data_IF_524912033654
#
_entry.id   IF_524912033654
#
_cell.length_a   1.000
_cell.length_b   1.000
_cell.length_c   1.000
_cell.angle_alpha   90.00
_cell.angle_beta   90.00
_cell.angle_gamma   90.00
#
_symmetry.space_group_name_H-M   'P 1'
#
loop_
_entity.id
_entity.type
_entity.pdbx_description
1 polymer ?
#
# COMPACT_ATOMS: atom_id res chain seq x y z
N UNK A 1 -1.95 33.64 5.10
CA UNK A 1 -2.11 32.30 4.53
C UNK A 1 -2.21 31.38 5.20
N UNK A 2 -3.28 30.57 5.79
CA UNK A 2 -3.27 29.52 6.28
C UNK A 2 -3.36 28.20 5.03
N UNK A 3 -2.21 27.86 5.04
CA UNK A 3 -2.17 25.79 4.37
C UNK A 3 -3.26 25.38 4.41
N UNK A 4 -4.50 24.89 4.39
CA UNK A 4 -5.10 24.39 4.81
C UNK A 4 -4.61 23.16 5.22
N UNK A 5 -5.30 22.10 5.81
CA UNK A 5 -4.60 20.60 6.01
C UNK A 5 -4.76 19.70 4.83
N UNK A 6 -5.63 20.18 4.15
CA UNK A 6 -5.63 19.37 3.21
C UNK A 6 -4.40 19.17 1.87
N UNK A 7 -3.67 20.26 1.84
CA UNK A 7 -2.28 20.30 1.69
C UNK A 7 -1.25 19.88 2.09
N UNK A 8 -1.16 19.49 3.60
CA UNK A 8 -0.37 18.72 4.49
C UNK A 8 -1.12 16.98 3.98
N UNK A 9 -1.68 16.57 3.90
CA UNK A 9 -2.07 15.33 3.58
C UNK A 9 -1.74 14.92 2.30
N UNK A 10 -2.27 15.69 1.29
CA UNK A 10 -1.30 15.71 0.07
C UNK A 10 -0.06 15.12 0.11
N UNK A 11 0.99 15.69 0.24
CA UNK A 11 2.65 15.36 0.70
C UNK A 11 2.85 14.67 1.30
N UNK A 12 2.02 13.53 2.35
CA UNK A 12 2.04 13.10 3.23
C UNK A 12 2.82 11.68 2.22
N UNK A 13 3.72 10.39 2.97
CA UNK A 13 3.55 9.17 2.22
C UNK A 13 3.03 7.93 3.21
N UNK A 14 2.38 7.17 2.79
CA UNK A 14 1.54 6.25 3.29
C UNK A 14 2.60 5.15 3.28
N UNK A 15 3.16 4.10 3.95
CA UNK A 15 3.45 2.67 4.26
C UNK A 15 2.60 1.69 5.13
N UNK A 16 2.09 0.50 3.68
CA UNK A 16 1.26 -0.41 4.28
C UNK A 16 1.98 -1.56 3.76
N UNK A 17 2.12 -2.83 5.23
CA UNK A 17 2.79 -3.62 5.36
C UNK A 17 2.00 -4.70 5.69
N UNK A 18 2.45 -6.07 4.75
CA UNK A 18 1.87 -7.64 5.17
C UNK A 18 -0.12 -7.32 4.49
N UNK A 19 0.22 -6.44 3.55
CA UNK A 19 -1.31 -6.72 2.98
C UNK A 19 -1.75 -7.76 2.15
N UNK A 20 -2.71 -8.56 2.38
CA UNK A 20 -3.26 -9.71 1.56
C UNK A 20 -4.12 -8.99 0.30
N UNK A 21 -3.76 -9.74 -0.77
CA UNK A 21 -4.43 -9.47 -2.29
C UNK A 21 -4.03 -10.85 -2.50
N UNK A 22 -5.66 -10.70 -2.93
CA UNK A 22 -5.44 -12.53 -3.92
C UNK A 22 -5.38 -13.45 -2.74
N UNK A 23 -4.56 -14.06 -3.59
CA UNK A 23 -4.09 -15.31 -2.87
C UNK A 23 -2.66 -14.92 -2.04
N UNK A 24 -2.26 -13.82 -2.37
CA UNK A 24 -0.97 -13.57 -1.86
C UNK A 24 -0.76 -12.15 -0.73
N UNK A 25 -0.02 -12.00 -0.23
CA UNK A 25 0.47 -10.97 0.81
C UNK A 25 1.61 -9.89 0.04
N UNK A 26 1.43 -8.90 0.04
CA UNK A 26 2.47 -8.14 -0.70
C UNK A 26 3.45 -7.73 0.64
N UNK A 27 4.61 -7.55 0.85
CA UNK A 27 5.65 -6.82 1.78
C UNK A 27 5.25 -5.74 1.98
N UNK A 28 5.16 -4.89 1.13
CA UNK A 28 5.14 -3.82 0.99
C UNK A 28 4.56 -2.83 0.76
N UNK A 29 3.95 -1.56 0.80
CA UNK A 29 3.12 -0.40 -0.18
C UNK A 29 2.87 0.39 0.30
N UNK A 30 3.68 1.49 -1.06
CA UNK A 30 4.02 2.42 -0.52
C UNK A 30 2.74 3.81 -1.73
N UNK A 31 2.61 4.68 -1.18
CA UNK A 31 1.31 5.76 -1.08
C UNK A 31 2.10 6.90 -1.29
N UNK A 32 2.54 7.52 -2.62
CA UNK A 32 2.94 9.08 -2.40
C UNK A 32 2.88 9.67 -3.79
N UNK A 33 1.25 10.07 -3.99
CA UNK A 33 1.44 10.18 -5.20
C UNK A 33 0.76 8.78 -6.13
N UNK A 34 1.59 7.77 -6.21
CA UNK A 34 1.24 6.93 -7.06
C UNK A 34 1.14 5.93 -5.90
N UNK A 35 0.77 5.11 -5.96
CA UNK A 35 0.59 3.77 -5.31
C UNK A 35 1.40 2.04 -6.14
N UNK A 36 2.86 1.54 -5.59
CA UNK A 36 3.50 1.04 -5.96
C UNK A 36 3.70 -0.09 -4.52
N UNK A 37 3.30 -1.51 -5.00
CA UNK A 37 3.74 -2.45 -4.27
C UNK A 37 5.01 -3.07 -4.42
N UNK A 38 6.15 -3.69 -3.39
CA UNK A 38 6.96 -3.83 -3.12
C UNK A 38 6.84 -4.84 -2.87
N UNK A 39 8.06 -6.00 -3.49
CA UNK A 39 8.12 -7.47 -3.17
C UNK A 39 9.16 -7.79 -2.63
N UNK A 40 10.00 -8.25 -1.47
CA UNK A 40 11.26 -8.24 -1.26
C UNK A 40 11.79 -10.00 -0.92
N UNK A 41 12.79 -10.33 -2.26
CA UNK A 41 13.17 -10.85 -2.62
C UNK A 41 14.76 -10.91 -2.07
N UNK A 42 14.76 -11.94 -0.79
CA UNK A 42 16.14 -12.40 0.02
C UNK A 42 17.17 -13.19 -1.28
N UNK A 43 18.18 -13.51 -0.51
CA UNK A 43 19.24 -14.27 -1.27
C UNK A 43 18.90 -15.85 -0.85
N UNK A 44 18.04 -16.03 -0.25
CA UNK A 44 17.34 -17.38 0.38
C UNK A 44 16.10 -17.84 -0.63
N UNK A 45 15.45 -17.18 -1.16
CA UNK A 45 14.07 -16.93 -2.16
C UNK A 45 14.05 -17.33 -3.27
N UNK A 46 13.22 -18.18 -3.34
CA UNK A 46 13.37 -18.51 -5.08
C UNK A 46 12.50 -17.53 -5.61
N UNK A 47 11.91 -18.05 -6.79
CA UNK A 47 11.26 -16.91 -7.53
C UNK A 47 10.01 -17.79 -8.16
N UNK A 48 9.35 -18.99 -7.34
CA UNK A 48 8.22 -20.09 -8.37
C UNK A 48 7.06 -19.41 -7.82
N UNK A 49 6.99 -18.43 -7.08
CA UNK A 49 6.01 -17.84 -6.61
C UNK A 49 5.47 -16.59 -7.03
N UNK A 50 6.48 -16.02 -7.79
CA UNK A 50 6.64 -14.76 -8.26
C UNK A 50 5.81 -14.08 -8.86
N UNK A 51 4.89 -14.93 -10.23
CA UNK A 51 4.21 -15.04 -11.17
C UNK A 51 3.09 -15.00 -10.83
N UNK A 52 2.66 -15.58 -9.67
CA UNK A 52 1.04 -15.62 -9.28
C UNK A 52 1.21 -14.69 -8.20
N UNK A 53 2.44 -14.21 -7.95
CA UNK A 53 2.08 -12.66 -6.72
C UNK A 53 2.25 -11.51 -7.40
N UNK A 54 2.43 -11.28 -8.63
CA UNK A 54 2.65 -10.18 -9.92
C UNK A 54 1.30 -10.41 -9.85
N UNK A 55 0.94 -11.73 -10.44
CA UNK A 55 -0.92 -11.58 -11.06
C UNK A 55 -1.42 -11.14 -9.78
N UNK A 56 -1.67 -11.14 -8.52
CA UNK A 56 -2.58 -11.52 -7.50
C UNK A 56 -2.44 -9.33 -7.46
N UNK A 57 -0.95 -8.81 -7.74
CA UNK A 57 -0.58 -7.44 -6.85
C UNK A 57 -0.84 -6.84 -7.90
N UNK A 58 -0.90 -7.24 -9.47
CA UNK A 58 -1.61 -6.88 -10.37
C UNK A 58 -3.12 -5.75 -10.33
N UNK A 59 -3.77 -7.22 -9.97
CA UNK A 59 -5.51 -7.24 -9.45
C UNK A 59 -5.75 -6.29 -8.49
N UNK A 60 -5.29 -5.39 -8.04
CA UNK A 60 -5.34 -4.80 -7.23
C UNK A 60 -4.72 -2.98 -6.75
N UNK A 61 -3.41 -3.34 -8.30
CA UNK A 61 -2.24 -2.22 -7.89
C UNK A 61 -1.79 -1.88 -8.60
N UNK A 62 -1.72 -0.78 -9.62
CA UNK A 62 -1.26 -0.77 -11.25
C UNK A 62 0.40 -0.98 -11.33
N UNK A 63 1.33 -0.92 -10.25
CA UNK A 63 2.75 -0.86 -10.35
C UNK A 63 3.27 -1.67 -9.42
N UNK A 64 4.56 -2.30 -9.40
CA UNK A 64 5.10 -3.33 -8.79
C UNK A 64 6.67 -3.27 -8.98
N UNK A 65 7.35 -3.09 -7.67
CA UNK A 65 8.18 -3.47 -7.62
C UNK A 65 9.15 -4.69 -7.24
N UNK A 66 9.93 -4.81 -7.08
CA UNK A 66 10.88 -6.44 -6.57
C UNK A 66 12.23 -6.20 -6.29
N UNK A 67 12.30 -5.90 -4.84
CA UNK A 67 13.64 -5.67 -4.44
C UNK A 67 14.35 -6.76 -4.21
N UNK A 68 15.93 -6.69 -4.89
CA UNK A 68 16.43 -7.88 -4.93
C UNK A 68 17.72 -7.74 -4.33
N UNK A 69 18.99 -8.82 -3.76
CA UNK A 69 19.81 -8.66 -3.56
C UNK A 69 21.10 -8.56 -4.94
N UNK A 70 21.96 -8.26 -4.73
CA UNK A 70 23.00 -8.37 -5.84
C UNK A 70 22.99 -9.36 -6.42
N UNK A 71 23.05 -10.74 -5.63
CA UNK A 71 23.44 -12.16 -5.49
C UNK A 71 21.83 -12.38 -6.81
N UNK A 72 20.99 -12.49 -6.63
CA UNK A 72 19.76 -12.65 -7.44
C UNK A 72 19.20 -11.86 -8.47
N UNK A 73 20.03 -10.94 -8.87
CA UNK A 73 19.72 -9.45 -9.37
C UNK A 73 19.14 -9.86 -11.08
N UNK A 74 20.55 -10.65 -11.33
CA UNK A 74 20.41 -11.24 -12.65
C UNK A 74 19.41 -12.14 -13.37
N UNK A 75 18.94 -12.91 -12.04
CA UNK A 75 17.77 -13.92 -12.90
C UNK A 75 16.52 -13.06 -12.31
N UNK A 76 16.65 -12.25 -11.67
CA UNK A 76 15.45 -11.42 -11.01
C UNK A 76 15.29 -10.21 -12.77
N UNK A 77 16.31 -9.52 -13.31
CA UNK A 77 16.17 -8.97 -14.43
C UNK A 77 15.83 -9.59 -15.29
N UNK A 78 16.40 -10.82 -15.62
CA UNK A 78 16.40 -12.21 -16.79
C UNK A 78 14.73 -11.96 -16.79
N UNK A 79 14.53 -12.16 -15.28
CA UNK A 79 13.03 -12.85 -15.05
C UNK A 79 11.53 -11.96 -15.43
N UNK A 80 11.93 -10.71 -15.35
CA UNK A 80 11.24 -9.40 -15.64
C UNK A 80 11.35 -8.73 -16.82
N UNK A 81 12.20 -8.97 -17.78
CA UNK A 81 12.58 -8.06 -18.70
C UNK A 81 11.96 -7.33 -19.62
N UNK A 82 10.78 -8.43 -19.89
CA UNK A 82 9.23 -7.81 -20.94
C UNK A 82 8.30 -8.00 -19.44
N UNK A 83 8.08 -7.73 -18.22
CA UNK A 83 7.11 -7.51 -17.61
C UNK A 83 6.94 -5.43 -17.32
N UNK A 84 5.61 -5.47 -17.15
CA UNK A 84 5.63 -3.94 -16.54
C UNK A 84 6.17 -3.55 -15.07
N UNK A 85 6.10 -4.44 -14.11
CA UNK A 85 7.11 -4.46 -13.07
C UNK A 85 8.80 -4.18 -12.84
N UNK A 86 8.92 -2.87 -11.78
CA UNK A 86 10.03 -2.51 -11.51
C UNK A 86 11.25 -3.45 -10.86
N UNK A 87 12.38 -3.20 -11.17
CA UNK A 87 13.64 -3.43 -10.74
C UNK A 87 14.32 -2.77 -9.36
N UNK A 88 14.47 -3.33 -8.16
CA UNK A 88 15.34 -2.39 -7.58
C UNK A 88 16.39 -3.25 -6.74
N UNK A 89 17.69 -2.96 -6.83
CA UNK A 89 18.55 -3.75 -6.07
C UNK A 89 19.21 -2.97 -4.73
N UNK A 90 18.95 -3.70 -3.89
CA UNK A 90 19.72 -3.90 -2.86
C UNK A 90 21.14 -3.93 -2.14
N UNK A 91 21.93 -3.32 -2.63
CA UNK A 91 23.00 -3.44 -2.77
C UNK A 91 24.02 -3.84 -0.85
N UNK A 92 24.77 -4.29 -0.79
CA UNK A 92 25.65 -4.79 0.61
C UNK A 92 26.10 -3.65 1.11
N UNK A 93 26.23 -2.48 0.47
CA UNK A 93 25.95 -1.12 1.66
C UNK A 93 24.66 -0.84 2.21
N UNK A 94 23.74 -1.52 2.04
CA UNK A 94 22.14 -1.38 2.42
C UNK A 94 21.15 -0.24 1.68
N UNK A 95 21.95 0.48 0.45
CA UNK A 95 20.74 1.03 -0.05
C UNK A 95 20.20 0.57 -1.21
N UNK A 96 19.26 1.79 -1.74
CA UNK A 96 18.52 1.42 -2.79
C UNK A 96 18.56 1.69 -4.08
N UNK A 97 19.01 0.97 -5.20
CA UNK A 97 19.59 1.60 -6.28
C UNK A 97 18.26 0.95 -7.30
N UNK A 98 17.30 2.28 -8.01
CA UNK A 98 16.04 1.24 -8.84
C UNK A 98 17.07 1.26 -10.40
N UNK A 99 16.78 0.05 -11.01
CA UNK A 99 17.65 -0.53 -11.93
C UNK A 99 16.44 -0.56 -13.43
N UNK A 100 15.54 -0.75 -13.15
CA UNK A 100 14.56 -1.03 -14.11
C UNK A 100 12.79 0.03 -13.63
N UNK A 101 12.13 1.34 -13.47
CA UNK A 101 11.39 1.48 -13.54
C UNK A 101 10.04 0.91 -13.75
N UNK A 102 9.29 0.86 -12.54
CA UNK A 102 7.81 0.05 -12.74
C UNK A 102 7.41 1.00 -14.26
N UNK A 103 6.33 0.18 -15.18
CA UNK A 103 5.25 1.18 -15.90
C UNK A 103 3.79 0.65 -14.75
N UNK A 104 2.92 1.51 -15.41
CA UNK A 104 1.90 1.49 -15.21
C UNK A 104 0.98 0.37 -15.81
N UNK A 105 0.54 -0.42 -15.31
CA UNK A 105 -0.27 -1.21 -15.91
C UNK A 105 -1.68 -1.59 -15.29
N UNK A 106 -2.61 -1.45 -15.95
CA UNK A 106 -3.75 -1.60 -15.45
C UNK A 106 -5.03 -2.01 -15.94
N UNK A 107 -4.30 -3.21 -16.85
CA UNK A 107 -5.33 -4.07 -17.63
C UNK A 107 -6.30 -4.82 -16.40
N UNK A 108 -5.65 -5.58 -15.46
CA UNK A 108 -5.50 -7.03 -14.79
C UNK A 108 -6.03 -5.79 -13.39
N UNK A 109 -6.75 -4.47 -13.39
CA UNK A 109 -7.15 -3.61 -12.38
C UNK A 109 -8.44 -4.81 -11.78
N UNK A 110 -8.68 -5.35 -11.06
CA UNK A 110 -9.93 -6.15 -10.49
C UNK A 110 -10.73 -5.53 -9.41
N UNK A 111 -12.03 -4.99 -9.58
CA UNK A 111 -12.91 -4.17 -8.95
C UNK A 111 -13.67 -5.06 -7.20
N UNK A 112 -13.53 -6.29 -7.50
CA UNK A 112 -13.97 -7.54 -6.63
C UNK A 112 -12.43 -7.59 -5.76
N UNK A 113 -11.37 -8.30 -6.52
CA UNK A 113 -10.43 -8.18 -6.10
C UNK A 113 -9.94 -6.74 -4.63
N UNK A 114 -10.02 -5.00 -5.54
CA UNK A 114 -9.87 -4.43 -4.78
C UNK A 114 -11.03 -4.18 -3.80
N UNK A 115 -12.09 -4.21 -3.77
CA UNK A 115 -12.79 -4.14 -2.57
C UNK A 115 -12.49 -5.27 -1.47
N UNK A 116 -12.21 -6.40 -1.62
CA UNK A 116 -12.09 -7.14 -0.36
C UNK A 116 -10.40 -6.91 0.21
N UNK A 117 -9.57 -5.87 -0.60
CA UNK A 117 -8.66 -5.35 0.56
C UNK A 117 -8.86 -4.09 1.16
N UNK A 118 -10.37 -3.35 1.09
CA UNK A 118 -11.21 -2.54 1.75
C UNK A 118 -11.27 -3.04 3.33
N UNK A 119 -11.44 -2.37 4.59
CA UNK A 119 -12.09 -2.50 5.47
C UNK A 119 -13.37 -1.93 5.07
N UNK A 120 -13.96 -2.05 6.57
CA UNK A 120 -15.90 -1.82 6.32
C UNK A 120 -15.97 -0.15 6.08
N UNK A 121 -15.04 0.35 7.33
CA UNK A 121 -15.52 1.81 6.88
C UNK A 121 -14.45 2.81 5.80
N UNK A 122 -13.58 1.75 5.41
CA UNK A 122 -13.17 2.46 3.67
C UNK A 122 -14.04 1.97 2.54
N UNK A 123 -14.69 1.44 2.59
CA UNK A 123 -15.74 0.67 1.24
C UNK A 123 -17.00 1.93 1.61
N UNK A 124 -17.35 1.88 3.06
CA UNK A 124 -18.59 2.75 3.23
C UNK A 124 -18.18 4.40 3.14
N UNK A 125 -16.87 4.89 3.52
CA UNK A 125 -16.54 6.10 2.83
C UNK A 125 -16.72 6.36 1.11
N UNK A 126 -15.81 5.27 0.67
CA UNK A 126 -16.25 5.55 -0.73
C UNK A 126 -17.56 5.76 -1.57
N UNK A 127 -18.48 4.96 -0.80
CA UNK A 127 -19.68 4.43 -1.31
C UNK A 127 -20.60 5.61 -1.26
N UNK A 128 -20.35 6.09 -0.12
CA UNK A 128 -21.17 8.01 0.50
C UNK A 128 -20.59 9.00 -0.21
N UNK A 129 -19.31 8.75 -0.61
CA UNK A 129 -18.58 10.19 -1.09
C UNK A 129 -19.31 9.87 -2.54
N UNK A 130 -19.76 8.61 -3.23
CA UNK A 130 -19.78 8.36 -4.74
C UNK A 130 -21.35 8.54 -5.36
N UNK A 131 -21.68 7.92 -4.38
CA UNK A 131 -23.29 7.32 -4.18
C UNK A 131 -24.41 8.18 -3.28
N UNK A 132 -23.64 9.17 -2.04
CA UNK A 132 -24.46 9.71 -1.29
C UNK A 132 -25.01 8.84 -0.38
N UNK A 133 -25.44 7.84 -0.54
CA UNK A 133 -25.99 6.63 0.61
C UNK A 133 -25.59 5.49 0.50
N UNK A 134 -25.94 4.70 1.73
CA UNK A 134 -25.65 3.36 2.00
C UNK A 134 -26.67 2.31 1.54
N UNK A 135 -26.07 0.73 0.87
CA UNK A 135 -27.11 0.12 1.07
C UNK A 135 -28.19 -0.07 2.61
N UNK A 136 -29.96 -0.04 2.61
CA UNK A 136 -30.62 -0.27 3.42
C UNK A 136 -31.24 -1.39 3.02
N UNK A 137 -30.05 -2.62 3.33
CA UNK A 137 -30.34 -3.96 3.45
C UNK A 137 -30.15 -4.82 4.33
N UNK A 138 -30.76 -6.00 4.81
CA UNK A 138 -30.05 -6.85 6.25
C UNK A 138 -28.76 -6.75 6.36
N UNK A 139 -28.37 -7.48 7.49
CA UNK A 139 -26.93 -7.41 7.96
C UNK A 139 -25.96 -8.70 7.10
N UNK A 140 -26.77 -9.96 6.49
CA UNK A 140 -26.40 -10.79 6.32
C UNK A 140 -26.04 -10.54 4.31
N UNK A 141 -26.76 -9.32 3.82
CA UNK A 141 -26.72 -8.90 2.52
C UNK A 141 -25.77 -7.41 2.45
N UNK A 142 -25.77 -7.07 3.62
CA UNK A 142 -25.09 -5.88 3.29
C UNK A 142 -23.54 -6.09 2.83
N UNK A 143 -22.30 -6.58 2.79
CA UNK A 143 -21.21 -6.69 2.59
C UNK A 143 -21.55 -6.39 1.00
N UNK A 144 -22.60 -7.73 0.25
CA UNK A 144 -22.65 -8.07 -1.22
C UNK A 144 -23.36 -7.03 -1.97
N UNK A 145 -24.45 -6.05 -1.15
CA UNK A 145 -24.78 -4.69 -1.64
C UNK A 145 -23.82 -4.02 -1.66
N UNK A 146 -22.79 -3.50 -0.39
CA UNK A 146 -21.71 -2.87 -0.97
C UNK A 146 -21.15 -2.70 -2.00
N UNK A 147 -20.91 -4.44 -1.92
CA UNK A 147 -19.48 -4.94 -3.39
C UNK A 147 -20.24 -4.65 -4.40
N UNK A 148 -21.12 -4.77 -4.66
CA UNK A 148 -22.06 -4.83 -6.20
C UNK A 148 -22.21 -2.94 -5.90
N UNK A 149 -21.98 -2.29 -5.48
CA UNK A 149 -22.35 -0.76 -5.64
C UNK A 149 -21.22 -0.27 -6.16
N UNK A 150 -20.12 -0.77 -5.68
CA UNK A 150 -18.26 -0.41 -5.75
C UNK A 150 -18.03 -1.23 -7.02
N UNK A 151 -18.46 -1.96 -7.61
CA UNK A 151 -18.28 -2.99 -8.55
C UNK A 151 -18.61 -2.21 -10.09
N UNK A 152 -20.19 -1.24 -9.57
CA UNK A 152 -20.87 -0.50 -10.77
C UNK A 152 -20.20 0.82 -11.13
N UNK A 153 -19.19 1.06 -9.99
CA UNK A 153 -17.91 2.13 -10.47
C UNK A 153 -17.26 1.80 -11.68
N UNK A 154 -17.01 3.51 -12.57
CA UNK A 154 -15.88 2.80 -13.71
C UNK A 154 -15.00 2.71 -13.43
N UNK A 155 -13.72 1.26 -13.43
CA UNK A 155 -12.51 0.66 -12.60
C UNK A 155 -11.43 2.20 -12.78
N UNK A 156 -11.15 3.14 -13.29
CA UNK A 156 -10.57 4.10 -12.79
C UNK A 156 -10.99 4.95 -11.71
N UNK A 157 -12.49 4.89 -11.41
CA UNK A 157 -12.93 5.64 -10.69
C UNK A 157 -12.76 5.38 -9.14
N UNK A 158 -13.48 3.73 -9.18
CA UNK A 158 -12.91 2.68 -8.29
C UNK A 158 -11.62 2.67 -8.11
N UNK A 159 -10.52 2.19 -8.57
CA UNK A 159 -9.27 2.61 -8.55
C UNK A 159 -9.18 3.94 -7.90
N UNK A 160 -9.03 4.86 -8.42
CA UNK A 160 -8.89 6.34 -7.38
C UNK A 160 -9.46 6.55 -6.17
N UNK A 161 -10.30 6.02 -6.26
CA UNK A 161 -10.81 6.16 -4.64
C UNK A 161 -10.54 4.86 -3.15
N UNK A 162 -10.13 3.67 -3.91
CA UNK A 162 -9.14 2.71 -3.46
C UNK A 162 -8.04 3.00 -2.81
N UNK A 163 -7.25 3.46 -3.66
CA UNK A 163 -6.16 4.20 -3.51
C UNK A 163 -6.20 5.38 -2.50
N UNK A 164 -7.32 6.37 -2.62
CA UNK A 164 -7.40 7.09 -1.87
C UNK A 164 -7.46 6.92 -0.50
N UNK A 165 -8.77 5.71 0.05
CA UNK A 165 -9.08 5.75 1.35
C UNK A 165 -7.89 4.76 1.94
N UNK A 166 -6.91 3.79 0.84
CA UNK A 166 -5.84 3.32 1.63
C UNK A 166 -4.46 4.18 1.98
N UNK A 167 -4.49 5.48 1.32
CA UNK A 167 -4.02 6.58 1.95
C UNK A 167 -3.63 7.08 2.92
N UNK A 168 -5.38 6.85 3.70
CA UNK A 168 -5.78 7.53 5.02
C UNK A 168 -5.45 6.40 5.77
N UNK A 169 -4.97 5.19 5.49
CA UNK A 169 -4.35 3.78 7.04
C UNK A 169 -3.65 4.54 7.75
N UNK A 170 -2.53 5.18 7.90
CA UNK A 170 -1.87 5.40 8.34
C UNK A 170 -2.05 6.84 8.81
N UNK A 171 -2.16 6.91 10.19
CA UNK A 171 -2.38 8.22 11.07
C UNK A 171 -1.05 8.85 12.03
N UNK A 172 -0.04 8.88 11.28
CA UNK A 172 1.15 9.79 11.77
C UNK A 172 0.90 11.06 12.53
N UNK A 173 1.20 10.83 14.20
CA UNK A 173 0.84 12.11 14.96
C UNK A 173 2.44 12.77 14.22
N UNK A 174 2.75 13.79 13.09
CA UNK A 174 3.75 14.45 12.29
C UNK A 174 4.96 14.71 13.97
N UNK A 175 4.08 15.70 14.63
CA UNK A 175 4.29 16.81 16.08
C UNK A 175 5.56 15.23 16.29
N UNK A 176 4.73 14.28 16.68
CA UNK A 176 5.39 13.15 17.50
C UNK A 176 6.38 12.66 16.80
N UNK A 177 6.16 12.00 15.94
CA UNK A 177 7.47 12.00 14.91
C UNK A 177 8.87 12.63 14.57
N UNK A 178 8.44 13.95 14.55
CA UNK A 178 9.76 14.77 14.24
C UNK A 178 10.48 14.50 15.67
N UNK A 179 9.34 14.74 16.83
CA UNK A 179 10.44 14.42 18.08
C UNK A 179 10.96 13.11 18.54
N UNK A 180 10.87 11.97 17.76
CA UNK A 180 11.31 10.39 18.06
C UNK A 180 12.56 10.72 17.56
N UNK A 181 12.93 9.81 17.82
CA UNK A 181 14.87 10.09 17.41
C UNK A 181 15.04 9.08 16.36
N UNK A 182 15.58 9.34 15.32
CA UNK A 182 15.85 8.72 14.56
C UNK A 182 15.73 7.46 13.97
N UNK A 183 16.18 6.53 14.82
CA UNK A 183 16.57 5.07 15.14
C UNK A 183 15.20 4.49 15.48
N UNK A 184 14.79 4.92 16.00
CA UNK A 184 12.76 4.81 16.43
C UNK A 184 12.08 5.04 15.68
N UNK A 185 12.44 6.08 14.90
CA UNK A 185 11.25 6.34 13.35
C UNK A 185 10.28 5.37 12.93
N UNK A 186 11.63 4.29 12.75
CA UNK A 186 11.22 2.94 11.44
C UNK A 186 10.03 2.56 12.48
N UNK A 187 10.12 2.34 14.04
CA UNK A 187 8.97 1.44 14.59
C UNK A 187 7.91 2.44 14.86
N UNK A 188 7.84 3.57 15.10
CA UNK A 188 6.61 4.60 15.06
C UNK A 188 5.93 4.25 13.68
N UNK A 189 6.53 4.66 12.53
CA UNK A 189 6.15 4.42 11.08
C UNK A 189 5.50 3.17 10.53
N UNK A 190 5.60 1.92 11.53
CA UNK A 190 5.10 0.63 10.94
C UNK A 190 4.36 0.19 12.22
N UNK A 191 4.31 0.90 13.85
CA UNK A 191 3.39 0.00 14.36
C UNK A 191 2.53 0.60 14.76
N UNK A 192 1.38 1.67 13.97
CA UNK A 192 0.07 2.36 14.44
C UNK A 192 0.24 2.79 15.55
N UNK A 193 1.00 3.83 16.11
CA UNK A 193 1.25 4.36 17.38
C UNK A 193 0.07 5.13 17.85
N UNK A 194 -0.98 4.85 18.54
CA UNK A 194 -1.84 6.11 19.24
C UNK A 194 -1.14 7.02 20.45
N UNK A 195 -1.80 8.20 20.49
CA UNK A 195 -1.24 9.40 21.03
C UNK A 195 -0.83 8.64 22.80
N UNK A 196 -1.01 7.78 23.73
CA UNK A 196 -1.01 6.99 24.45
C UNK A 196 0.35 6.55 24.76
N UNK A 197 0.77 5.98 23.09
CA UNK A 197 1.92 5.04 22.83
C UNK A 197 3.25 5.83 22.91
N UNK A 198 2.94 7.26 22.12
CA UNK A 198 4.28 8.39 22.20
C UNK A 198 4.48 8.89 23.39
N UNK A 199 3.55 8.89 24.08
CA UNK A 199 3.65 9.50 25.94
C UNK A 199 4.36 8.25 26.95
N UNK A 200 4.09 7.20 26.62
CA UNK A 200 5.10 5.99 26.77
C UNK A 200 6.47 5.91 26.31
N UNK A 201 6.33 6.23 25.29
CA UNK A 201 7.70 6.11 24.67
C UNK A 201 8.89 7.12 24.94
N UNK A 202 7.98 8.83 24.75
CA UNK A 202 8.81 9.47 25.72
C UNK A 202 8.95 9.62 27.02
N UNK A 203 8.47 8.75 28.38
CA UNK A 203 9.03 8.90 28.99
C UNK A 203 9.56 7.79 29.43
N UNK A 204 9.94 6.73 28.69
CA UNK A 204 10.86 5.24 28.28
C UNK A 204 12.22 6.29 28.00
N UNK A 205 12.00 7.38 27.29
CA UNK A 205 13.14 7.91 26.54
C UNK A 205 13.59 8.68 27.87
N UNK A 206 13.27 9.35 28.48
CA UNK A 206 13.77 10.43 29.88
C UNK A 206 14.06 9.90 30.80
N UNK A 207 14.04 8.52 31.19
CA UNK A 207 14.62 7.32 32.21
C UNK A 207 16.07 7.09 31.78
#
# INVERSE_FOLDING_TARGET
MSRGLGDVYKRQTTALTEVPIGKSKADFILINGKAIVYEIKTELDNFDRLDGQMEDYYKAFSRMVVVTSEKNYDNVQQKLQNSPAGVCLLTKKGTLRICKEPIEYCDMLSKPIMFKVLRKNEYEQILIKVFGLLPDVSQFEYYRACQRLFESLPTDVAYRMFIRVLKLRMKIDIDEYLKTPYELKFLIYFSNYKKSDYAKLSHFLST
#
